data_IF_617686398872
#
_entry.id   IF_617686398872
#
_cell.length_a   1.000
_cell.length_b   1.000
_cell.length_c   1.000
_cell.angle_alpha   90.00
_cell.angle_beta   90.00
_cell.angle_gamma   90.00
#
_symmetry.space_group_name_H-M   'P 1'
#
loop_
_entity.id
_entity.type
_entity.pdbx_description
1 polymer ?
#
# COMPACT_ATOMS: atom_id res chain seq x y z
N UNK A 1 -13.69 0.62 -18.28
CA UNK A 1 -12.49 1.34 -18.46
C UNK A 1 -11.26 0.59 -18.58
N UNK A 2 -10.54 1.45 -20.15
CA UNK A 2 -9.65 0.51 -20.54
C UNK A 2 -8.60 0.25 -19.61
N UNK A 3 -7.78 -0.92 -19.05
CA UNK A 3 -6.81 -0.93 -18.14
C UNK A 3 -5.62 0.02 -18.78
N UNK A 4 -5.31 0.29 -19.49
CA UNK A 4 -4.59 1.65 -19.63
C UNK A 4 -4.94 2.76 -19.37
N UNK A 5 -6.09 3.61 -19.69
CA UNK A 5 -6.43 4.65 -18.81
C UNK A 5 -6.50 4.26 -16.96
N UNK A 6 -6.70 3.14 -16.31
CA UNK A 6 -6.45 2.64 -15.07
C UNK A 6 -4.97 2.77 -14.26
N UNK A 7 -4.15 2.11 -15.71
CA UNK A 7 -2.74 2.50 -14.94
C UNK A 7 -2.35 3.90 -14.86
N UNK A 8 -2.42 4.41 -15.96
CA UNK A 8 -2.20 5.88 -16.31
C UNK A 8 -3.09 6.52 -15.15
N UNK A 9 -4.21 6.86 -14.33
CA UNK A 9 -4.54 7.78 -13.40
C UNK A 9 -3.66 6.91 -12.08
N UNK A 10 -3.67 5.59 -12.06
CA UNK A 10 -2.92 5.63 -10.35
C UNK A 10 -1.41 5.41 -10.80
N UNK A 11 -0.96 5.74 -11.99
CA UNK A 11 0.41 6.11 -11.92
C UNK A 11 0.70 7.80 -11.99
N UNK A 12 -0.46 8.52 -11.86
CA UNK A 12 -0.35 10.14 -11.89
C UNK A 12 -0.70 10.44 -10.34
N UNK A 13 -1.54 9.41 -9.58
CA UNK A 13 -1.82 9.47 -8.22
C UNK A 13 -0.82 9.03 -7.26
N UNK A 14 0.21 7.95 -7.62
CA UNK A 14 1.37 7.93 -7.31
C UNK A 14 2.28 9.23 -7.21
N UNK A 15 2.47 9.32 -8.55
CA UNK A 15 3.42 10.41 -8.46
C UNK A 15 3.01 12.03 -7.50
N UNK A 16 2.16 12.26 -7.93
CA UNK A 16 1.60 13.22 -6.85
C UNK A 16 1.43 12.78 -5.16
N UNK A 17 0.97 11.77 -4.97
CA UNK A 17 1.51 11.69 -3.66
C UNK A 17 2.78 11.30 -2.85
N UNK A 18 3.57 10.75 -4.01
CA UNK A 18 5.08 10.70 -3.59
C UNK A 18 5.84 12.13 -3.66
N UNK A 19 5.17 12.81 -4.52
CA UNK A 19 5.79 14.42 -4.25
C UNK A 19 5.21 15.02 -3.20
N UNK A 20 4.53 14.97 -2.76
CA UNK A 20 3.86 15.27 -1.22
C UNK A 20 4.69 14.67 -0.27
N UNK A 21 4.53 13.37 -0.28
CA UNK A 21 5.61 12.18 0.83
C UNK A 21 7.19 12.92 1.23
N UNK A 22 7.54 13.54 -0.43
CA UNK A 22 8.72 14.19 -0.38
C UNK A 22 8.80 15.33 0.31
N UNK A 23 7.98 16.31 -0.23
CA UNK A 23 7.71 17.99 0.78
C UNK A 23 7.90 17.42 2.25
N UNK A 24 6.88 16.18 2.76
CA UNK A 24 6.67 16.25 4.07
C UNK A 24 8.26 15.80 4.67
N UNK A 25 8.33 15.00 4.05
CA UNK A 25 10.13 14.39 4.58
C UNK A 25 11.17 15.66 4.55
N UNK A 26 11.27 16.44 3.62
CA UNK A 26 12.22 17.41 3.82
C UNK A 26 12.30 18.93 4.33
N UNK A 27 10.07 19.54 4.40
CA UNK A 27 9.83 20.45 4.87
C UNK A 27 9.61 20.74 6.11
N UNK A 28 9.02 18.98 6.79
CA UNK A 28 8.37 18.98 7.58
C UNK A 28 8.74 18.43 9.07
N UNK A 29 9.59 19.09 9.91
CA UNK A 29 10.47 19.14 10.88
C UNK A 29 9.65 17.81 12.10
N UNK A 30 9.70 16.34 11.89
CA UNK A 30 9.03 15.85 13.27
C UNK A 30 8.77 16.66 14.84
N UNK A 31 9.71 17.18 15.16
CA UNK A 31 9.79 17.32 16.43
C UNK A 31 9.48 18.54 17.00
N UNK A 32 8.91 19.33 15.59
CA UNK A 32 8.17 20.83 15.60
C UNK A 32 6.51 20.70 15.34
N UNK A 33 6.25 19.89 14.57
CA UNK A 33 5.18 19.73 14.18
C UNK A 33 4.09 18.94 14.97
N UNK A 34 4.75 17.83 15.39
CA UNK A 34 3.83 17.17 16.67
C UNK A 34 3.02 16.20 15.50
N UNK A 35 1.94 15.74 16.38
CA UNK A 35 0.78 14.73 16.17
C UNK A 35 0.38 15.03 14.34
N UNK A 36 0.45 16.45 13.96
CA UNK A 36 0.05 17.23 12.47
C UNK A 36 0.86 16.29 11.66
N UNK A 37 2.45 16.51 11.70
CA UNK A 37 3.02 16.09 10.60
C UNK A 37 3.81 14.84 10.94
N UNK A 38 3.41 13.75 11.91
CA UNK A 38 3.44 12.18 12.01
C UNK A 38 2.24 12.07 11.47
N UNK A 39 0.85 12.49 11.72
CA UNK A 39 -0.22 12.03 10.75
C UNK A 39 -0.31 12.27 8.89
N UNK A 40 0.33 13.45 9.39
CA UNK A 40 0.58 13.78 7.09
C UNK A 40 1.56 12.98 6.67
N UNK A 41 2.38 12.47 7.40
CA UNK A 41 3.35 11.51 6.54
C UNK A 41 3.02 10.02 6.21
N UNK A 42 2.36 9.21 7.54
CA UNK A 42 1.51 8.37 7.37
C UNK A 42 0.84 8.26 6.58
N UNK A 43 -0.11 9.20 6.04
CA UNK A 43 -1.12 9.14 5.77
C UNK A 43 -0.55 8.79 3.88
N UNK A 44 0.31 9.98 4.02
CA UNK A 44 1.27 10.10 2.63
C UNK A 44 1.99 8.73 2.48
N UNK A 45 2.67 8.38 2.63
CA UNK A 45 3.10 6.89 3.04
C UNK A 45 2.15 5.85 2.40
N UNK A 46 0.66 5.57 3.01
CA UNK A 46 0.19 4.59 2.86
C UNK A 46 -0.62 4.79 1.23
N UNK A 47 -0.93 6.10 0.51
CA UNK A 47 -1.44 6.12 -0.19
C UNK A 47 -0.16 5.94 -1.60
N UNK A 48 1.05 6.04 -1.07
CA UNK A 48 2.34 5.85 -2.41
C UNK A 48 2.66 4.20 -2.77
N UNK A 49 2.54 3.87 -1.52
CA UNK A 49 2.74 2.41 -1.12
C UNK A 49 1.37 1.35 -1.58
N UNK A 50 0.66 2.05 -0.91
CA UNK A 50 -0.87 0.93 -1.33
C UNK A 50 -1.13 1.49 -2.94
N UNK A 51 -0.91 2.45 -3.83
CA UNK A 51 -0.66 2.73 -5.08
C UNK A 51 1.08 1.69 -6.09
N UNK A 52 2.14 1.98 -5.39
CA UNK A 52 3.13 1.07 -5.64
C UNK A 52 2.81 -0.15 -5.62
N UNK A 53 2.33 -0.90 -4.42
CA UNK A 53 2.10 -2.38 -4.33
C UNK A 53 0.48 -3.13 -5.27
N UNK A 54 -0.34 -2.08 -5.75
CA UNK A 54 -0.82 -2.58 -6.61
C UNK A 54 -0.48 -2.67 -8.26
N UNK A 55 0.05 -1.76 -8.45
CA UNK A 55 0.77 -1.46 -9.57
C UNK A 55 1.77 -2.68 -9.86
N UNK A 56 2.68 -3.23 -8.74
CA UNK A 56 3.94 -4.33 -8.84
C UNK A 56 2.90 -5.57 -8.69
N UNK A 57 1.78 -5.11 -8.00
CA UNK A 57 0.82 -6.61 -8.46
C UNK A 57 0.41 -6.93 -9.89
N UNK A 58 -0.45 -5.98 -9.68
CA UNK A 58 -0.92 -5.85 -11.74
C UNK A 58 0.19 -6.22 -12.89
N UNK A 59 1.65 -5.76 -12.46
CA UNK A 59 2.46 -5.73 -13.73
C UNK A 59 3.17 -7.07 -13.40
N UNK A 60 3.86 -7.70 -12.22
CA UNK A 60 3.60 -9.26 -11.92
C UNK A 60 2.58 -9.82 -12.30
N UNK A 61 1.41 -10.46 -12.22
CA UNK A 61 0.22 -10.63 -12.78
C UNK A 61 0.25 -10.62 -14.60
N UNK A 62 0.36 -9.53 -14.79
CA UNK A 62 0.56 -9.88 -16.67
C UNK A 62 1.49 -10.50 -16.83
N UNK A 63 2.34 -11.19 -16.35
CA UNK A 63 3.35 -11.99 -17.09
C UNK A 63 2.83 -13.39 -16.77
N UNK A 64 1.36 -13.45 -16.19
CA UNK A 64 0.99 -15.37 -15.92
C UNK A 64 -0.30 -15.12 -16.41
N UNK A 65 -1.22 -13.70 -16.67
CA UNK A 65 -2.41 -14.18 -17.00
C UNK A 65 -2.39 -13.08 -18.54
N UNK A 66 -3.67 -13.77 -19.10
CA UNK A 66 -4.59 -13.08 -20.36
C UNK A 66 -5.28 -11.72 -20.02
N UNK A 67 -5.27 -11.13 -21.18
CA UNK A 67 -6.09 -9.56 -20.92
C UNK A 67 -7.59 -9.34 -20.17
N UNK A 68 -8.06 -10.64 -20.60
CA UNK A 68 -9.34 -10.20 -19.94
C UNK A 68 -9.24 -10.65 -18.82
N UNK A 69 -8.64 -11.93 -17.97
CA UNK A 69 -8.43 -12.59 -16.95
C UNK A 69 -7.71 -11.49 -15.62
N UNK A 70 -6.88 -10.50 -16.41
CA UNK A 70 -6.11 -9.57 -16.05
C UNK A 70 -7.22 -7.87 -15.62
N UNK A 71 -8.05 -7.95 -16.40
CA UNK A 71 -9.14 -7.14 -15.85
C UNK A 71 -10.10 -7.42 -14.86
N UNK A 72 -10.34 -8.21 -14.88
CA UNK A 72 -11.00 -9.06 -13.69
C UNK A 72 -10.30 -9.02 -12.47
N UNK A 73 -9.21 -9.43 -12.13
CA UNK A 73 -8.31 -9.11 -11.32
C UNK A 73 -7.60 -7.94 -10.63
N UNK A 74 -8.37 -6.51 -11.35
CA UNK A 74 -7.95 -5.53 -11.27
C UNK A 74 -8.76 -5.31 -9.90
N UNK A 75 -9.99 -5.46 -9.36
CA UNK A 75 -10.35 -5.51 -7.91
C UNK A 75 -9.54 -6.27 -6.68
N UNK A 76 -9.02 -7.30 -7.19
CA UNK A 76 -8.11 -8.13 -6.22
C UNK A 76 -7.09 -7.46 -5.85
N UNK A 77 -6.26 -7.28 -7.15
CA UNK A 77 -5.06 -6.63 -6.61
C UNK A 77 -4.96 -5.04 -6.13
N UNK A 78 -6.18 -4.45 -6.02
CA UNK A 78 -6.58 -3.29 -5.27
C UNK A 78 -6.63 -3.57 -3.73
N UNK A 79 -7.11 -4.97 -3.32
CA UNK A 79 -7.36 -5.10 -1.83
C UNK A 79 -5.86 -5.82 -1.58
N UNK A 80 -5.04 -6.38 -2.66
CA UNK A 80 -3.95 -6.90 -2.01
C UNK A 80 -2.99 -5.71 -1.90
N UNK A 81 -2.69 -4.77 -2.65
CA UNK A 81 -2.08 -3.57 -2.74
C UNK A 81 -2.68 -3.04 -1.29
N UNK A 82 -3.72 -2.40 -1.05
CA UNK A 82 -3.83 -1.99 0.50
C UNK A 82 -3.41 -2.88 1.36
N UNK A 83 -3.66 -4.33 1.89
CA UNK A 83 -3.24 -5.31 2.57
C UNK A 83 -1.88 -4.92 2.86
N UNK A 84 -1.12 -5.29 1.85
CA UNK A 84 0.46 -4.97 1.65
C UNK A 84 0.77 -3.08 2.28
N UNK A 85 0.54 -2.34 2.25
CA UNK A 85 0.62 -1.14 2.67
C UNK A 85 0.32 -1.01 4.17
N UNK A 86 -0.77 -1.93 4.40
CA UNK A 86 -1.52 -1.68 5.58
C UNK A 86 0.06 -2.44 6.74
N UNK A 87 0.29 -3.23 6.09
CA UNK A 87 1.71 -4.11 6.70
C UNK A 87 2.73 -3.01 6.70
N UNK A 88 2.94 -2.74 5.76
CA UNK A 88 4.40 -2.10 6.19
C UNK A 88 4.40 -0.64 6.48
N UNK A 89 3.22 -0.18 6.35
CA UNK A 89 2.59 1.32 7.59
C UNK A 89 2.98 0.46 9.24
N UNK A 90 2.09 -0.53 9.17
CA UNK A 90 2.52 -1.35 10.50
C UNK A 90 3.71 -1.58 11.22
N UNK A 91 4.48 -2.03 10.36
CA UNK A 91 6.05 -2.56 10.50
C UNK A 91 7.01 -0.49 10.79
N UNK A 92 6.34 -0.23 10.10
CA UNK A 92 6.90 1.86 10.10
C UNK A 92 6.74 2.04 11.23
N UNK A 93 5.28 1.98 11.97
CA UNK A 93 5.24 1.97 13.26
C UNK A 93 5.54 1.52 14.26
N UNK A 94 5.51 0.26 14.38
CA UNK A 94 6.54 -0.29 15.37
C UNK A 94 7.58 -0.22 14.97
N UNK A 95 8.60 0.09 14.35
CA UNK A 95 9.96 0.63 14.01
C UNK A 95 9.88 2.19 14.56
N UNK A 96 9.24 2.92 14.64
CA UNK A 96 9.12 4.51 14.95
C UNK A 96 8.85 4.72 16.83
N UNK A 97 8.27 3.44 17.36
CA UNK A 97 7.96 3.24 18.44
C UNK A 97 9.00 2.16 19.12
N UNK A 98 10.26 2.14 18.37
CA UNK A 98 11.71 0.96 18.87
C UNK A 98 10.95 -0.57 19.43
N UNK A 99 9.48 -0.63 19.24
CA UNK A 99 8.98 -2.11 19.57
C UNK A 99 8.95 -3.33 18.71
N UNK A 100 9.88 -2.91 17.43
CA UNK A 100 9.77 -4.05 16.13
C UNK A 100 10.69 -4.70 16.81
N UNK A 101 10.49 -6.04 17.29
CA UNK A 101 10.67 -7.10 16.85
C UNK A 101 10.56 -8.40 16.24
N UNK A 102 11.12 -9.18 15.53
CA UNK A 102 11.10 -9.79 14.71
C UNK A 102 9.58 -10.90 14.85
N UNK A 103 9.39 -11.13 15.66
CA UNK A 103 7.98 -11.81 16.17
C UNK A 103 6.98 -10.87 15.52
N UNK A 104 6.73 -9.93 16.32
CA UNK A 104 6.00 -8.98 15.87
C UNK A 104 5.62 -8.54 14.25
N UNK A 105 6.22 -8.94 13.47
CA UNK A 105 6.35 -8.42 11.91
C UNK A 105 5.53 -10.16 11.73
N UNK A 106 5.52 -11.36 12.31
CA UNK A 106 5.57 -12.55 11.82
C UNK A 106 3.34 -12.27 12.09
N UNK A 107 3.29 -11.66 13.73
CA UNK A 107 1.89 -11.55 13.94
C UNK A 107 1.48 -10.15 12.46
N UNK A 108 1.68 -9.43 12.32
CA UNK A 108 1.41 -7.92 10.96
C UNK A 108 1.21 -9.00 10.39
N UNK A 109 2.04 -10.00 9.46
CA UNK A 109 2.36 -10.90 8.63
C UNK A 109 0.52 -11.84 8.51
N UNK A 110 0.75 -12.59 9.78
CA UNK A 110 -0.26 -13.51 9.84
C UNK A 110 -1.66 -12.76 10.16
N UNK A 111 -1.98 -11.64 10.49
CA UNK A 111 -3.12 -11.17 10.67
C UNK A 111 -3.36 -10.44 9.10
N UNK A 112 -2.73 -9.96 8.37
CA UNK A 112 -2.58 -9.87 6.84
C UNK A 112 -3.13 -11.10 5.83
N UNK A 113 -2.41 -12.56 6.24
CA UNK A 113 -2.99 -13.77 5.70
C UNK A 113 -4.21 -13.89 6.26
N UNK A 114 -4.86 -13.93 7.34
CA UNK A 114 -6.22 -14.04 7.85
C UNK A 114 -6.85 -13.18 7.18
N UNK A 115 -6.64 -12.00 7.20
CA UNK A 115 -7.52 -10.83 6.45
C UNK A 115 -7.95 -11.29 5.17
N UNK A 116 -6.97 -11.81 4.24
CA UNK A 116 -6.53 -12.18 2.86
C UNK A 116 -7.52 -13.76 2.40
N UNK A 117 -7.11 -14.08 3.55
CA UNK A 117 -8.00 -15.73 3.50
C UNK A 117 -9.68 -15.84 3.55
N UNK A 118 -9.85 -14.77 4.76
CA UNK A 118 -11.01 -14.15 5.18
C UNK A 118 -12.12 -14.01 3.63
N UNK A 119 -11.62 -12.69 2.99
CA UNK A 119 -12.37 -12.16 2.03
C UNK A 119 -11.85 -13.88 0.82
N UNK A 120 -11.04 -14.11 0.77
CA UNK A 120 -11.17 -15.60 -0.50
C UNK A 120 -11.95 -16.26 -0.14
N UNK A 121 -12.56 -16.81 1.44
CA UNK A 121 -13.26 -17.99 2.00
C UNK A 121 -15.12 -17.21 1.44
N UNK A 122 -15.13 -15.98 1.17
CA UNK A 122 -16.37 -14.98 0.81
C UNK A 122 -16.76 -14.50 -0.61
N UNK A 123 -14.87 -15.39 -1.49
CA UNK A 123 -15.32 -15.20 -3.01
C UNK A 123 -16.35 -16.51 -3.64
N UNK A 124 -17.58 -16.37 -3.92
CA UNK A 124 -18.44 -17.47 -4.50
C UNK A 124 -17.86 -18.27 -5.71
#
# INVERSE_FOLDING_TARGET
MTLRSYIWGMLFLILLFAGILGAVVFFIDPDSSGFLGMFLFYSTFFFVFSGIFNLFLLFWRKKFLDEKSLANSVGLNFRQGILLAILFLGILIFQGLRILIWWDVLFLIAGVFLLEFFFLSREP
#
